data_IF_640175071793
#
_entry.id   IF_640175071793
#
_cell.length_a   1.000
_cell.length_b   1.000
_cell.length_c   1.000
_cell.angle_alpha   90.00
_cell.angle_beta   90.00
_cell.angle_gamma   90.00
#
_symmetry.space_group_name_H-M   'P 1'
#
loop_
_entity.id
_entity.type
_entity.pdbx_description
1 polymer ?
#
# COMPACT_ATOMS: atom_id res chain seq x y z
N UNK A 1 11.11 -17.54 7.61
CA UNK A 1 10.68 -16.55 7.09
C UNK A 1 11.72 -15.35 6.34
N UNK A 2 11.43 -15.10 5.03
CA UNK A 2 12.29 -13.86 4.38
C UNK A 2 11.85 -13.00 4.47
N UNK A 3 12.90 -12.07 4.41
CA UNK A 3 12.45 -10.37 4.92
C UNK A 3 11.60 -9.63 3.91
N UNK A 4 11.10 -8.46 3.72
CA UNK A 4 10.29 -8.35 2.63
C UNK A 4 11.09 -7.61 1.37
N UNK A 5 12.42 -7.35 1.99
CA UNK A 5 13.27 -6.92 1.03
C UNK A 5 13.86 -7.46 -0.13
N UNK A 6 14.11 -8.53 0.21
CA UNK A 6 14.44 -10.24 0.04
C UNK A 6 13.36 -10.49 -1.16
N UNK A 7 12.05 -10.58 -0.48
CA UNK A 7 10.89 -11.28 -1.32
C UNK A 7 10.36 -10.26 -2.45
N UNK A 8 10.25 -9.09 -2.04
CA UNK A 8 9.39 -8.20 -2.94
C UNK A 8 10.31 -8.27 -4.34
N UNK A 9 11.53 -7.75 -4.83
CA UNK A 9 12.13 -8.18 -6.02
C UNK A 9 11.72 -9.18 -6.85
N UNK A 10 12.43 -10.38 -5.37
CA UNK A 10 12.47 -11.80 -6.87
C UNK A 10 10.91 -12.42 -6.90
N UNK A 11 9.34 -11.40 -6.38
CA UNK A 11 7.94 -11.88 -6.93
C UNK A 11 7.94 -11.29 -7.76
N UNK A 12 8.45 -9.66 -7.89
CA UNK A 12 7.74 -9.06 -9.00
C UNK A 12 8.92 -9.65 -10.32
N UNK A 13 9.99 -9.95 -10.59
CA UNK A 13 10.68 -10.77 -11.21
C UNK A 13 10.31 -11.97 -11.76
N UNK A 14 9.57 -12.95 -10.89
CA UNK A 14 9.15 -14.20 -10.81
C UNK A 14 7.82 -14.17 -11.45
N UNK A 15 6.77 -13.19 -11.45
CA UNK A 15 5.86 -12.51 -11.25
C UNK A 15 5.80 -11.84 -13.14
N UNK A 16 6.66 -11.71 -13.55
CA UNK A 16 7.14 -10.79 -15.03
C UNK A 16 6.91 -9.41 -14.92
N UNK A 17 6.40 -8.95 -13.30
CA UNK A 17 6.20 -7.58 -13.57
C UNK A 17 7.16 -6.31 -14.03
N UNK A 18 6.75 -5.19 -14.70
CA UNK A 18 7.24 -4.38 -15.73
C UNK A 18 7.78 -3.43 -14.36
N UNK A 19 7.08 -2.66 -14.13
CA UNK A 19 6.73 -1.56 -12.79
C UNK A 19 5.95 -1.73 -11.84
N UNK A 20 6.99 -1.57 -10.36
CA UNK A 20 6.71 -2.11 -9.35
C UNK A 20 5.94 -0.82 -8.70
N UNK A 21 5.04 -0.52 -8.28
CA UNK A 21 4.46 0.96 -8.12
C UNK A 21 4.78 0.93 -6.52
N UNK A 22 5.27 1.23 -5.73
CA UNK A 22 5.17 1.65 -4.12
C UNK A 22 5.45 2.45 -3.46
N UNK A 23 5.29 3.21 -2.31
CA UNK A 23 5.23 4.34 -1.72
C UNK A 23 6.52 4.90 -1.44
N UNK A 24 6.68 6.46 -1.05
CA UNK A 24 8.11 6.74 -0.98
C UNK A 24 8.69 6.58 0.03
N UNK A 25 8.38 5.90 1.03
CA UNK A 25 9.50 5.05 2.63
C UNK A 25 9.93 3.88 1.76
N UNK A 26 9.85 3.96 0.41
CA UNK A 26 10.77 2.75 0.10
C UNK A 26 11.41 3.05 -1.29
N UNK A 27 11.87 4.29 -1.41
CA UNK A 27 13.22 4.71 -2.11
C UNK A 27 14.36 4.30 -1.85
N UNK A 28 14.95 4.28 -0.40
CA UNK A 28 15.69 4.49 0.03
C UNK A 28 15.83 2.40 0.12
N UNK A 29 14.92 1.31 -0.35
CA UNK A 29 14.90 0.30 -0.29
C UNK A 29 15.53 -0.43 -1.82
N UNK A 30 15.40 1.03 -2.48
CA UNK A 30 15.26 0.54 -4.42
C UNK A 30 17.03 -0.44 -4.47
N UNK A 31 17.94 0.11 -3.64
CA UNK A 31 19.51 -0.22 -4.20
C UNK A 31 19.37 -1.38 -3.63
N UNK A 32 19.07 -1.85 -2.75
CA UNK A 32 18.99 -3.18 -2.49
C UNK A 32 18.03 -3.84 -3.13
N UNK A 33 17.13 -3.97 -3.61
CA UNK A 33 15.56 -4.60 -4.68
C UNK A 33 16.96 -4.84 -5.91
N UNK A 34 17.46 -3.61 -6.26
CA UNK A 34 18.04 -3.53 -7.66
C UNK A 34 19.56 -4.84 -7.37
N UNK A 35 19.87 -4.63 -6.50
CA UNK A 35 21.07 -5.59 -5.57
C UNK A 35 20.98 -7.23 -5.99
N UNK A 36 19.52 -7.46 -5.29
CA UNK A 36 19.21 -8.28 -5.24
C UNK A 36 19.16 -9.01 -6.75
N UNK A 37 18.06 -8.30 -7.23
CA UNK A 37 18.14 -9.01 -8.70
C UNK A 37 18.40 -9.06 -9.87
N UNK A 38 20.28 -8.45 -9.21
CA UNK A 38 21.63 -8.28 -10.49
C UNK A 38 22.42 -9.83 -9.66
N UNK A 39 22.53 -10.04 -8.44
CA UNK A 39 23.01 -11.26 -7.61
C UNK A 39 22.63 -12.21 -8.20
N UNK A 40 21.13 -12.57 -8.23
CA UNK A 40 20.39 -13.80 -8.47
C UNK A 40 20.28 -14.04 -9.88
N UNK A 41 20.59 -13.09 -10.74
CA UNK A 41 20.46 -13.27 -12.18
C UNK A 41 18.81 -13.40 -12.79
N UNK A 42 18.25 -12.83 -12.12
CA UNK A 42 16.42 -12.60 -12.29
C UNK A 42 16.05 -13.12 -13.95
N UNK A 43 15.10 -13.52 -13.87
CA UNK A 43 14.59 -13.45 -15.11
C UNK A 43 14.17 -12.40 -16.03
N UNK A 44 13.66 -11.14 -14.86
CA UNK A 44 13.66 -9.88 -15.69
C UNK A 44 14.02 -8.83 -14.57
N UNK A 45 14.36 -7.47 -14.93
CA UNK A 45 14.69 -6.09 -13.51
C UNK A 45 13.40 -5.33 -13.95
N UNK A 46 12.59 -5.99 -12.75
CA UNK A 46 11.35 -5.14 -12.94
C UNK A 46 11.56 -3.41 -11.92
N UNK A 47 10.85 -2.19 -12.78
CA UNK A 47 11.58 -0.73 -12.02
C UNK A 47 10.58 -0.26 -10.87
N UNK A 48 11.27 -0.54 -10.12
CA UNK A 48 10.43 -0.08 -8.83
C UNK A 48 10.05 1.37 -9.24
N UNK A 49 8.58 2.17 -8.90
CA UNK A 49 8.64 3.48 -9.32
C UNK A 49 7.78 3.94 -7.81
N UNK A 50 8.63 5.11 -6.97
CA UNK A 50 7.81 5.27 -5.79
C UNK A 50 6.51 6.28 -5.95
N UNK A 51 5.44 6.66 -4.54
CA UNK A 51 4.61 7.51 -5.04
C UNK A 51 3.93 7.92 -3.54
N UNK A 52 4.04 9.42 -3.48
CA UNK A 52 3.54 10.03 -2.28
C UNK A 52 2.01 8.91 -1.33
N UNK A 53 2.39 8.88 -0.60
CA UNK A 53 1.24 8.06 0.55
C UNK A 53 -0.10 9.20 0.86
N UNK A 54 -1.10 8.27 0.34
CA UNK A 54 -2.59 9.57 0.41
C UNK A 54 -2.61 9.60 2.26
N UNK A 55 -2.70 11.14 2.44
CA UNK A 55 -3.20 11.26 3.22
C UNK A 55 -4.50 12.30 3.62
N UNK A 56 -5.47 11.82 4.56
CA UNK A 56 -6.81 12.44 4.79
C UNK A 56 -6.43 13.28 6.17
N UNK A 57 -6.99 14.62 6.04
CA UNK A 57 -7.41 15.60 6.91
C UNK A 57 -8.33 14.73 8.16
N UNK A 58 -8.23 15.08 9.33
CA UNK A 58 -8.86 14.63 10.54
C UNK A 58 -9.28 13.17 10.53
N UNK A 59 -8.15 12.27 10.02
CA UNK A 59 -8.41 10.78 9.86
C UNK A 59 -6.89 10.21 10.33
N UNK A 60 -6.51 8.70 10.46
CA UNK A 60 -6.08 8.33 10.93
C UNK A 60 -5.39 7.08 10.06
N UNK A 61 -4.82 6.80 8.88
CA UNK A 61 -4.89 5.80 7.98
C UNK A 61 -3.40 4.77 8.57
N UNK A 62 -2.21 5.00 9.59
CA UNK A 62 -1.88 4.09 10.23
C UNK A 62 -2.41 2.66 10.46
N UNK A 63 -2.15 1.66 10.21
CA UNK A 63 -2.92 0.44 10.14
C UNK A 63 -2.92 -0.04 11.85
N UNK A 64 -1.65 0.48 12.57
CA UNK A 64 -1.47 0.22 14.05
C UNK A 64 -2.54 0.86 14.66
N UNK A 65 -2.47 2.17 14.27
CA UNK A 65 -3.66 3.12 15.34
C UNK A 65 -4.84 2.68 14.79
N UNK A 66 -5.35 2.14 14.25
CA UNK A 66 -6.59 1.40 13.28
C UNK A 66 -6.72 0.25 13.99
N UNK A 67 -5.81 -0.69 14.26
CA UNK A 67 -6.12 -1.49 14.98
C UNK A 67 -6.51 -1.13 16.55
N UNK A 68 -5.38 -0.55 17.52
CA UNK A 68 -5.98 0.13 18.45
C UNK A 68 -7.21 0.36 18.71
N UNK A 69 -7.88 1.43 18.14
CA UNK A 69 -9.22 1.79 17.38
C UNK A 69 -10.60 0.39 17.91
N UNK A 70 -9.91 -0.71 17.01
CA UNK A 70 -10.81 -1.90 17.45
C UNK A 70 -10.76 -2.72 18.39
N UNK A 71 -9.26 -2.82 18.78
CA UNK A 71 -9.17 -3.26 20.00
C UNK A 71 -9.82 -3.14 21.19
N UNK A 72 -9.49 -1.61 21.21
CA UNK A 72 -10.12 -0.75 22.99
C UNK A 72 -11.28 -0.35 22.78
N UNK A 73 -11.91 -0.53 22.06
CA UNK A 73 -13.04 -0.72 21.49
C UNK A 73 -14.16 0.67 21.05
N UNK A 74 -12.94 1.58 20.62
CA UNK A 74 -13.65 2.58 20.23
C UNK A 74 -14.65 2.92 19.37
N UNK A 75 -14.76 1.87 18.39
CA UNK A 75 -15.17 1.21 17.39
C UNK A 75 -15.65 0.34 17.09
N UNK A 76 -16.93 0.08 16.52
CA UNK A 76 -17.80 -1.80 16.71
C UNK A 76 -16.75 -2.22 15.67
N UNK A 77 -15.90 -2.36 15.04
CA UNK A 77 -14.61 -2.78 14.35
C UNK A 77 -14.50 -2.98 13.28
N UNK A 78 -13.65 -3.28 12.51
CA UNK A 78 -13.15 -2.80 10.95
C UNK A 78 -14.14 -2.46 10.04
N UNK A 79 -14.96 -2.61 10.36
CA UNK A 79 -16.50 -2.19 9.18
C UNK A 79 -16.82 -1.26 9.95
N UNK A 80 -16.79 -0.57 10.96
CA UNK A 80 -17.21 0.23 11.53
C UNK A 80 -17.46 1.51 10.61
N UNK A 81 -18.90 2.23 10.04
CA UNK A 81 -18.91 3.34 9.34
C UNK A 81 -17.88 4.41 9.80
N UNK A 82 -17.58 4.54 10.88
CA UNK A 82 -16.45 5.83 11.02
C UNK A 82 -15.07 5.84 10.53
N UNK A 83 -14.60 4.36 10.10
CA UNK A 83 -13.52 3.83 9.56
C UNK A 83 -13.58 3.80 8.44
N UNK A 84 -11.92 4.46 7.87
CA UNK A 84 -11.60 4.56 6.88
C UNK A 84 -11.18 3.46 5.52
N UNK A 85 -11.99 2.10 6.35
CA UNK A 85 -11.29 1.06 5.60
C UNK A 85 -12.50 0.88 4.63
N UNK A 86 -12.49 0.00 3.46
CA UNK A 86 -13.24 0.34 2.36
C UNK A 86 -14.52 -0.76 2.88
N UNK A 87 -14.54 -1.56 3.95
CA UNK A 87 -15.64 -2.11 4.64
C UNK A 87 -16.33 -0.92 5.16
N UNK A 88 -15.43 0.00 5.83
CA UNK A 88 -16.48 0.69 6.71
C UNK A 88 -16.96 1.99 6.21
N UNK A 89 -15.92 2.33 4.80
CA UNK A 89 -16.38 2.69 3.58
C UNK A 89 -18.04 2.52 3.21
N UNK A 90 -17.99 1.51 2.83
CA UNK A 90 -18.72 0.66 2.20
C UNK A 90 -20.24 0.36 2.99
N UNK A 91 -19.76 0.00 4.06
CA UNK A 91 -21.40 0.10 5.27
C UNK A 91 -21.99 1.66 5.29
N UNK A 92 -20.92 2.62 5.45
CA UNK A 92 -21.41 3.83 5.41
C UNK A 92 -22.35 4.41 4.48
N UNK A 93 -22.42 3.80 3.16
CA UNK A 93 -22.75 3.50 2.03
C UNK A 93 -22.15 4.40 1.07
N UNK A 94 -20.78 4.86 0.73
CA UNK A 94 -19.84 5.49 -0.46
C UNK A 94 -20.27 4.38 -1.20
N UNK A 95 -20.55 4.71 -2.35
CA UNK A 95 -20.32 3.58 -3.50
C UNK A 95 -18.91 3.73 -3.98
N UNK A 96 -18.34 2.65 -4.55
CA UNK A 96 -17.79 2.32 -5.45
C UNK A 96 -16.97 3.44 -6.17
N UNK A 97 -18.00 4.12 -7.30
CA UNK A 97 -17.69 4.83 -8.04
C UNK A 97 -16.67 6.21 -7.36
N UNK A 98 -17.53 6.80 -6.33
CA UNK A 98 -16.96 7.89 -5.36
C UNK A 98 -15.81 7.47 -5.08
N UNK A 99 -15.10 6.04 -4.58
CA UNK A 99 -14.07 6.19 -4.21
C UNK A 99 -12.67 6.46 -5.43
N UNK A 100 -13.18 5.73 -6.63
CA UNK A 100 -12.40 5.48 -8.12
C UNK A 100 -12.81 6.93 -8.70
N UNK A 101 -13.49 8.03 -8.46
CA UNK A 101 -13.47 9.70 -8.76
C UNK A 101 -12.78 10.20 -7.69
N UNK A 102 -12.45 9.61 -6.16
CA UNK A 102 -11.82 10.44 -5.35
C UNK A 102 -10.50 10.24 -5.55
N UNK A 103 -9.79 8.70 -6.23
CA UNK A 103 -8.58 8.44 -6.67
C UNK A 103 -8.42 8.99 -7.45
N UNK A 104 -9.18 9.45 -8.87
CA UNK A 104 -8.39 10.35 -9.95
C UNK A 104 -8.32 11.78 -9.92
N UNK A 105 -9.33 12.27 -9.00
CA UNK A 105 -8.97 14.02 -8.14
C UNK A 105 -7.63 14.40 -7.64
N UNK A 106 -7.28 12.96 -6.74
CA UNK A 106 -6.04 13.36 -5.86
C UNK A 106 -4.70 13.88 -6.82
N UNK A 107 -4.75 13.19 -7.65
CA UNK A 107 -3.53 12.48 -8.90
C UNK A 107 -2.66 12.07 -8.02
N UNK A 108 -1.55 11.47 -8.89
CA UNK A 108 -0.50 11.21 -8.17
C UNK A 108 0.62 11.97 -8.62
N UNK A 109 1.70 12.49 -7.65
CA UNK A 109 3.07 12.92 -7.22
C UNK A 109 4.00 12.19 -6.69
#
# INVERSE_FOLDING_TARGET
>A
YPLYDFTHGLSDALEGVTHSLCTLEFEDHRPLYNWILDEVSAPCFPRQIEFSRLNLSYSVLSKRKLIQLVEERHVEGWDDPRMLTLSGLRRRGYPASALHLFCERIGIS
#
